data_IF_708022372620
#
_entry.id   IF_708022372620
#
_cell.length_a   1.000
_cell.length_b   1.000
_cell.length_c   1.000
_cell.angle_alpha   90.00
_cell.angle_beta   90.00
_cell.angle_gamma   90.00
#
_symmetry.space_group_name_H-M   'P 1'
#
loop_
_entity.id
_entity.type
_entity.pdbx_description
1 polymer ?
#
# COMPACT_ATOMS: atom_id res chain seq x y z
N UNK A 1 8.51 5.39 -17.95
CA UNK A 1 7.64 4.06 -17.96
C UNK A 1 9.01 2.81 -18.28
N UNK A 2 8.78 1.55 -17.83
CA UNK A 2 9.88 0.63 -18.36
C UNK A 2 9.36 0.04 -19.93
N UNK A 3 10.43 -0.43 -20.36
CA UNK A 3 10.37 -0.91 -22.07
C UNK A 3 9.78 -2.11 -22.09
N UNK A 4 8.70 -2.20 -23.10
CA UNK A 4 8.23 -3.70 -23.14
C UNK A 4 8.82 -4.09 -24.26
N UNK A 5 9.21 -5.68 -23.87
CA UNK A 5 9.49 -6.79 -24.89
C UNK A 5 8.33 -7.52 -25.60
N UNK A 6 8.34 -7.07 -26.81
CA UNK A 6 7.44 -7.93 -27.75
C UNK A 6 7.01 -9.59 -27.61
N UNK A 7 7.88 -10.25 -27.30
CA UNK A 7 8.18 -11.40 -26.03
C UNK A 7 8.45 -11.66 -24.97
N UNK A 8 7.11 -11.26 -23.89
CA UNK A 8 7.63 -11.18 -22.80
C UNK A 8 8.11 -12.71 -22.50
N UNK A 9 9.20 -12.57 -21.46
CA UNK A 9 9.47 -13.89 -20.42
C UNK A 9 8.47 -14.71 -19.65
N UNK A 10 8.31 -16.00 -19.03
CA UNK A 10 7.54 -16.80 -18.04
C UNK A 10 7.84 -15.48 -16.64
N UNK A 11 7.13 -15.78 -16.14
CA UNK A 11 6.45 -15.65 -15.16
C UNK A 11 7.67 -16.15 -14.20
N UNK A 12 8.27 -15.45 -13.05
CA UNK A 12 9.41 -15.72 -11.93
C UNK A 12 8.75 -14.91 -10.83
N UNK A 13 8.42 -15.36 -9.57
CA UNK A 13 8.26 -14.90 -8.72
C UNK A 13 8.97 -13.98 -7.81
N UNK A 14 8.67 -12.82 -7.35
CA UNK A 14 9.77 -11.82 -6.93
C UNK A 14 9.77 -11.16 -5.55
N UNK A 15 10.46 -10.78 -4.63
CA UNK A 15 10.29 -10.63 -3.21
C UNK A 15 8.89 -10.10 -2.85
N UNK A 16 8.15 -8.84 -3.98
CA UNK A 16 7.12 -8.52 -3.54
C UNK A 16 6.25 -9.18 -4.46
N UNK A 17 5.60 -9.52 -5.70
CA UNK A 17 4.78 -10.00 -6.28
C UNK A 17 5.21 -11.95 -6.47
N UNK A 18 4.74 -12.86 -5.25
CA UNK A 18 4.64 -14.16 -4.93
C UNK A 18 4.00 -14.91 -6.13
N UNK A 19 3.87 -16.07 -6.44
CA UNK A 19 2.92 -16.62 -6.83
C UNK A 19 1.38 -16.89 -6.58
N UNK A 20 1.48 -16.73 -4.91
CA UNK A 20 0.10 -16.49 -4.36
C UNK A 20 -0.42 -14.65 -4.30
N UNK A 21 0.60 -13.84 -4.47
CA UNK A 21 -0.15 -12.95 -4.48
C UNK A 21 -0.47 -12.57 -6.06
N UNK A 22 0.13 -13.11 -6.83
CA UNK A 22 -0.34 -13.26 -8.58
C UNK A 22 -1.46 -14.05 -8.83
N UNK A 23 -1.90 -15.36 -7.70
CA UNK A 23 -3.03 -15.89 -7.67
C UNK A 23 -4.21 -14.95 -7.28
N UNK A 24 -4.30 -14.66 -6.40
CA UNK A 24 -4.90 -13.60 -5.95
C UNK A 24 -5.54 -12.28 -6.80
N UNK A 25 -4.71 -11.65 -7.54
CA UNK A 25 -5.30 -10.66 -8.44
C UNK A 25 -5.76 -11.18 -9.99
N UNK A 26 -6.22 -12.43 -10.01
CA UNK A 26 -7.19 -13.24 -10.75
C UNK A 26 -6.64 -12.63 -12.51
N UNK A 27 -6.19 -12.63 -12.92
CA UNK A 27 -5.82 -11.60 -14.00
C UNK A 27 -6.39 -11.89 -15.71
N UNK A 28 -7.03 -13.25 -15.85
CA UNK A 28 -7.83 -13.64 -16.34
C UNK A 28 -9.32 -14.89 -16.13
N UNK A 29 -9.86 -14.11 -14.66
CA UNK A 29 -10.59 -14.70 -14.29
C UNK A 29 -11.92 -15.30 -15.39
N UNK A 30 -12.58 -14.03 -16.47
CA UNK A 30 -13.49 -15.03 -17.34
C UNK A 30 -12.60 -15.34 -18.63
N UNK A 31 -11.23 -15.33 -18.89
CA UNK A 31 -11.09 -16.57 -19.83
C UNK A 31 -11.30 -15.65 -21.34
N UNK A 32 -10.91 -14.23 -21.30
CA UNK A 32 -11.02 -13.30 -22.15
C UNK A 32 -9.74 -12.25 -22.88
N UNK A 33 -8.44 -12.74 -22.14
CA UNK A 33 -7.31 -12.91 -22.04
C UNK A 33 -6.88 -13.91 -22.84
N UNK A 34 -5.73 -13.79 -24.20
CA UNK A 34 -5.05 -15.01 -24.73
C UNK A 34 -3.74 -15.65 -23.55
N UNK A 35 -3.64 -16.58 -24.03
CA UNK A 35 -2.29 -17.43 -23.02
C UNK A 35 -0.45 -16.14 -23.10
N UNK A 36 -0.30 -15.71 -24.71
CA UNK A 36 0.45 -14.35 -24.57
C UNK A 36 0.15 -12.84 -23.92
N UNK A 37 -0.96 -12.52 -23.79
CA UNK A 37 -1.75 -11.30 -23.23
C UNK A 37 -1.55 -11.75 -21.64
N UNK A 38 -2.04 -12.86 -20.99
CA UNK A 38 -2.05 -12.81 -19.90
C UNK A 38 -0.43 -13.12 -19.60
N UNK A 39 0.18 -13.58 -20.12
CA UNK A 39 2.15 -13.51 -19.89
C UNK A 39 2.46 -11.84 -19.94
N UNK A 40 2.11 -11.49 -20.76
CA UNK A 40 2.22 -10.17 -21.02
C UNK A 40 1.75 -8.92 -19.87
N UNK A 41 0.84 -9.51 -19.56
CA UNK A 41 0.28 -8.66 -18.43
C UNK A 41 0.97 -9.06 -16.48
N UNK A 42 1.58 -10.18 -16.44
CA UNK A 42 2.13 -10.89 -15.66
C UNK A 42 3.70 -9.71 -15.67
N UNK A 43 3.67 -9.48 -16.96
CA UNK A 43 5.52 -8.92 -17.38
C UNK A 43 5.08 -7.60 -16.77
N UNK A 44 4.13 -6.96 -17.42
CA UNK A 44 3.68 -5.53 -17.05
C UNK A 44 3.63 -5.16 -15.28
N UNK A 45 2.86 -6.47 -14.48
CA UNK A 45 2.88 -6.41 -13.38
C UNK A 45 4.21 -6.38 -12.36
N UNK A 46 5.25 -7.06 -13.15
CA UNK A 46 6.25 -7.43 -12.51
C UNK A 46 7.81 -6.13 -12.71
N UNK A 47 7.27 -5.43 -13.96
CA UNK A 47 8.00 -3.88 -14.17
C UNK A 47 7.80 -3.15 -13.57
N UNK A 48 6.31 -2.76 -12.56
CA UNK A 48 5.64 -2.41 -11.65
C UNK A 48 5.60 -2.52 -10.82
N UNK A 49 6.19 -3.67 -10.09
CA UNK A 49 5.53 -3.94 -8.86
C UNK A 49 6.09 -3.31 -7.61
N UNK A 50 6.65 -1.93 -7.82
CA UNK A 50 6.67 -0.75 -6.82
C UNK A 50 5.81 -0.20 -6.28
N UNK A 51 4.93 -0.05 -7.87
CA UNK A 51 3.25 0.43 -7.81
C UNK A 51 2.15 -0.30 -7.37
N UNK A 52 2.56 -1.32 -6.42
CA UNK A 52 1.37 -2.29 -6.42
C UNK A 52 1.80 -2.56 -4.95
N UNK A 53 0.28 -2.16 -3.89
CA UNK A 53 0.23 -2.51 -2.57
C UNK A 53 -0.35 -3.71 -2.02
N UNK A 54 0.05 -4.29 -1.57
CA UNK A 54 -0.36 -5.82 -0.75
C UNK A 54 -0.11 -5.16 0.64
N UNK A 55 0.54 -4.63 1.72
CA UNK A 55 0.09 -4.53 2.83
C UNK A 55 0.40 -2.76 3.06
N UNK A 56 0.12 -2.61 3.83
CA UNK A 56 0.00 -0.97 4.67
C UNK A 56 1.87 -0.58 4.36
N UNK A 57 2.50 -1.05 4.47
CA UNK A 57 3.87 -0.57 4.51
C UNK A 57 4.30 -0.60 3.02
N UNK A 58 3.96 -1.23 1.65
CA UNK A 58 3.94 -0.34 0.52
C UNK A 58 3.19 0.85 0.55
N UNK A 59 2.31 1.42 1.11
CA UNK A 59 1.10 2.55 0.76
C UNK A 59 2.01 3.86 0.63
N UNK A 60 2.53 3.96 -0.29
CA UNK A 60 3.55 5.73 -0.83
C UNK A 60 2.65 6.29 -0.59
N UNK A 61 3.12 7.37 0.35
CA UNK A 61 2.48 8.69 0.69
C UNK A 61 3.41 10.11 -0.48
N UNK A 62 2.53 10.83 -0.76
CA UNK A 62 2.44 11.55 -1.61
C UNK A 62 3.92 12.72 -1.62
N UNK A 63 4.70 12.77 -2.67
CA UNK A 63 6.45 13.30 -2.58
C UNK A 63 6.03 14.84 -2.44
N UNK A 64 6.74 15.16 -1.70
CA UNK A 64 6.83 16.67 -1.17
C UNK A 64 7.55 17.72 -1.76
N UNK A 65 7.91 17.16 -2.97
CA UNK A 65 8.64 17.54 -4.18
C UNK A 65 7.61 18.11 -4.84
N UNK A 66 6.30 17.27 -4.96
CA UNK A 66 4.63 17.65 -5.67
C UNK A 66 3.87 18.42 -4.69
N UNK A 67 3.90 18.11 -3.79
CA UNK A 67 2.60 18.59 -2.62
C UNK A 67 3.48 19.22 -1.18
N UNK A 68 2.79 20.67 -0.93
CA UNK A 68 3.37 20.87 0.38
C UNK A 68 2.68 20.64 1.52
N UNK A 69 3.20 20.42 2.85
CA UNK A 69 2.02 20.33 3.47
C UNK A 69 0.96 20.86 3.76
N UNK A 70 -0.40 20.36 4.53
CA UNK A 70 -1.36 20.89 3.74
C UNK A 70 -1.38 21.84 5.56
N UNK A 71 -1.60 22.85 5.79
CA UNK A 71 -1.70 24.86 6.62
C UNK A 71 -3.24 24.31 6.91
N UNK A 72 -3.69 23.67 8.27
CA UNK A 72 -4.90 23.60 8.78
C UNK A 72 -5.74 25.22 8.96
N UNK A 73 -6.44 25.79 8.33
CA UNK A 73 -7.14 27.10 9.33
C UNK A 73 -7.73 26.95 9.79
N UNK A 74 -7.13 27.52 11.24
CA UNK A 74 -7.59 28.18 12.04
C UNK A 74 -8.21 28.90 13.02
N UNK A 75 -9.39 29.41 13.62
CA UNK A 75 -9.58 30.89 14.17
C UNK A 75 -9.62 30.78 15.68
N UNK A 76 -9.16 31.82 15.92
CA UNK A 76 -8.69 32.29 17.52
C UNK A 76 -9.62 31.33 18.38
N UNK A 77 -8.96 29.92 18.88
CA UNK A 77 -9.23 29.01 20.27
C UNK A 77 -7.87 28.71 20.89
N UNK A 78 -8.59 28.48 22.11
CA UNK A 78 -7.82 28.11 23.38
C UNK A 78 -7.96 26.40 22.71
N UNK A 79 -6.37 25.92 22.91
CA UNK A 79 -5.82 24.61 23.03
C UNK A 79 -6.88 24.05 23.87
N UNK A 80 -7.47 22.55 23.50
CA UNK A 80 -8.11 22.25 24.22
C UNK A 80 -7.56 20.48 24.34
N UNK A 81 -7.60 19.70 25.87
CA UNK A 81 -7.54 18.14 26.07
C UNK A 81 -8.56 17.91 26.87
N UNK A 82 -9.02 16.65 25.67
CA UNK A 82 -10.03 15.72 26.14
C UNK A 82 -9.15 14.35 26.55
N UNK A 83 -9.55 13.89 27.74
CA UNK A 83 -9.47 12.64 28.49
C UNK A 83 -9.85 11.60 27.34
N UNK A 84 -8.58 10.73 26.91
CA UNK A 84 -8.83 9.65 25.87
C UNK A 84 -10.00 8.80 27.07
N UNK A 85 -10.90 7.84 25.93
CA UNK A 85 -12.01 7.00 26.40
C UNK A 85 -11.09 5.52 26.81
N UNK A 86 -11.26 4.65 27.90
CA UNK A 86 -10.37 3.40 28.15
C UNK A 86 -10.81 2.48 27.30
N UNK A 87 -9.78 1.86 26.61
CA UNK A 87 -9.99 0.50 25.94
C UNK A 87 -10.28 -0.44 26.16
N UNK A 88 -11.78 -1.05 26.09
CA UNK A 88 -11.63 -2.72 26.39
C UNK A 88 -10.19 -3.69 26.43
N UNK A 89 -10.63 -4.04 27.75
CA UNK A 89 -9.28 -5.26 27.94
C UNK A 89 -9.41 -6.06 26.88
N UNK A 90 -10.26 -6.87 25.99
CA UNK A 90 -10.55 -7.77 25.04
C UNK A 90 -10.26 -7.45 23.27
N UNK A 91 -10.17 -6.03 23.32
CA UNK A 91 -9.50 -5.57 22.02
C UNK A 91 -8.16 -4.67 21.90
N UNK A 92 -7.48 -4.57 23.35
CA UNK A 92 -5.97 -3.70 23.63
C UNK A 92 -5.04 -4.17 22.91
N UNK A 93 -4.74 -5.52 22.45
CA UNK A 93 -4.30 -6.13 21.62
C UNK A 93 -3.87 -5.50 20.51
N UNK A 94 -5.08 -6.21 19.82
CA UNK A 94 -5.32 -5.35 18.35
C UNK A 94 -5.44 -4.01 18.06
N UNK A 95 -5.66 -3.16 19.26
CA UNK A 95 -5.75 -1.57 18.65
C UNK A 95 -4.08 -1.56 19.36
N UNK A 96 -3.00 -2.29 19.78
CA UNK A 96 -1.83 -1.66 19.80
C UNK A 96 -1.14 -2.47 18.68
N UNK A 97 -1.73 -3.72 18.14
CA UNK A 97 -0.82 -3.89 16.64
C UNK A 97 -1.41 -2.67 15.46
N UNK A 98 -2.38 -2.89 15.90
CA UNK A 98 -2.67 -1.73 14.56
C UNK A 98 -1.92 -0.21 14.62
N UNK A 99 -2.05 0.26 15.91
CA UNK A 99 -1.38 1.25 16.24
C UNK A 99 0.37 1.59 16.11
N UNK A 100 0.76 0.64 16.29
CA UNK A 100 2.05 -0.12 15.26
C UNK A 100 2.54 -0.28 14.28
N UNK A 101 1.37 -0.62 13.79
CA UNK A 101 1.59 -0.93 12.29
C UNK A 101 1.42 0.38 11.57
N UNK A 102 0.44 1.53 11.94
CA UNK A 102 0.76 2.83 11.67
C UNK A 102 1.65 4.21 11.86
N UNK A 103 2.47 3.31 12.78
CA UNK A 103 3.84 3.90 13.51
C UNK A 103 5.05 3.11 11.93
N UNK A 104 4.84 1.76 11.82
CA UNK A 104 5.70 1.23 10.95
C UNK A 104 5.66 1.83 9.62
N UNK A 105 4.53 2.09 9.16
CA UNK A 105 4.20 2.80 8.13
C UNK A 105 4.43 4.07 7.84
N UNK A 106 5.24 4.43 9.18
CA UNK A 106 5.20 5.98 8.83
C UNK A 106 3.88 6.95 8.50
N UNK A 107 2.75 6.62 9.05
CA UNK A 107 1.43 7.49 8.78
C UNK A 107 1.74 8.56 10.41
N UNK A 108 2.12 7.32 11.64
CA UNK A 108 2.04 7.97 13.16
C UNK A 108 3.46 8.17 13.28
N UNK A 109 3.57 9.43 14.46
CA UNK A 109 4.87 9.68 14.81
C UNK A 109 4.46 10.29 16.05
N UNK A 110 5.61 9.85 17.07
CA UNK A 110 5.46 10.38 18.53
C UNK A 110 5.32 12.36 19.02
N UNK A 111 4.51 12.48 19.12
CA UNK A 111 4.19 13.90 19.19
C UNK A 111 4.78 14.29 21.01
N UNK A 112 5.72 15.14 21.81
CA UNK A 112 6.22 15.44 22.73
C UNK A 112 5.14 16.36 23.50
#
# INVERSE_FOLDING_TARGET
LPKLTPTPPDFEPTDKLTSERMEMLEVNHKGFLWPEEEKLFKWILRLNEDALAFTDQDRGTFSESYFTPYIIPTVPHKPWECRNLPIPPGIRTKVMEVLQQKVDAGVYERSQ
#
